data_IF_166586746232
#
_entry.id   IF_166586746232
#
_cell.length_a   1.000
_cell.length_b   1.000
_cell.length_c   1.000
_cell.angle_alpha   90.00
_cell.angle_beta   90.00
_cell.angle_gamma   90.00
#
_symmetry.space_group_name_H-M   'P 1'
#
loop_
_entity.id
_entity.type
_entity.pdbx_description
1 polymer ?
#
# COMPACT_ATOMS: atom_id res chain seq x y z
N UNK A 1 31.53 -6.61 2.48
CA UNK A 1 32.20 -6.14 3.24
C UNK A 1 32.90 -4.33 3.13
N UNK A 2 32.05 -3.99 3.77
CA UNK A 2 32.33 -2.10 3.87
C UNK A 2 31.76 -1.57 4.95
N UNK A 3 32.64 -0.57 5.23
CA UNK A 3 32.23 -0.25 7.10
C UNK A 3 30.97 1.09 6.77
N UNK A 4 29.98 0.81 8.02
CA UNK A 4 29.23 2.25 8.25
C UNK A 4 30.45 3.25 9.16
N UNK A 5 30.17 4.22 7.84
CA UNK A 5 31.25 5.55 8.44
C UNK A 5 30.26 6.03 8.64
N UNK A 6 29.56 6.59 10.16
CA UNK A 6 28.82 7.49 10.69
C UNK A 6 28.74 8.86 9.97
N UNK A 7 28.15 9.25 9.16
CA UNK A 7 28.52 10.91 8.65
C UNK A 7 27.24 11.65 9.20
N UNK A 8 27.95 12.57 10.27
CA UNK A 8 27.30 13.41 10.86
C UNK A 8 26.20 14.59 10.23
N UNK A 9 26.08 14.30 8.99
CA UNK A 9 24.82 15.14 8.33
C UNK A 9 23.41 14.13 8.16
N UNK A 10 23.39 12.72 8.29
CA UNK A 10 22.47 11.90 8.49
C UNK A 10 21.44 12.53 10.14
N UNK A 11 22.21 12.79 10.87
CA UNK A 11 21.49 13.00 12.30
C UNK A 11 20.55 13.71 12.22
N UNK A 12 20.60 15.28 11.41
CA UNK A 12 19.68 16.31 11.52
C UNK A 12 18.49 15.85 11.02
N UNK A 13 18.08 15.41 10.18
CA UNK A 13 16.91 15.24 9.61
C UNK A 13 16.30 14.18 10.16
N UNK A 14 16.81 13.01 10.87
CA UNK A 14 16.18 12.73 11.75
C UNK A 14 16.14 13.03 13.35
N UNK A 15 16.51 14.05 13.75
CA UNK A 15 16.33 14.44 14.84
C UNK A 15 14.87 15.21 15.12
N UNK A 16 14.26 16.29 14.28
CA UNK A 16 13.62 16.88 14.08
C UNK A 16 11.97 15.96 14.37
N UNK A 17 12.35 14.88 13.79
CA UNK A 17 10.97 13.79 12.93
C UNK A 17 10.95 12.57 14.38
N UNK A 18 12.15 12.27 15.38
CA UNK A 18 11.99 11.50 16.72
C UNK A 18 11.74 12.44 17.72
N UNK A 19 11.58 14.12 17.86
CA UNK A 19 11.30 14.40 19.31
C UNK A 19 9.73 14.63 19.60
N UNK A 20 8.96 13.98 18.88
CA UNK A 20 7.25 14.30 19.22
C UNK A 20 6.73 12.89 19.53
N UNK A 21 7.76 11.84 19.88
CA UNK A 21 7.22 10.61 20.33
C UNK A 21 7.31 9.80 21.25
N UNK A 22 8.69 10.26 22.00
CA UNK A 22 8.76 9.87 23.38
C UNK A 22 9.10 10.84 24.87
N UNK A 23 8.17 11.15 25.68
CA UNK A 23 8.57 11.41 26.98
C UNK A 23 7.98 9.59 28.20
N UNK A 24 8.98 9.81 29.19
CA UNK A 24 8.94 9.34 30.44
C UNK A 24 8.81 7.47 30.37
N UNK A 25 9.09 7.25 31.74
CA UNK A 25 10.19 6.63 31.60
C UNK A 25 10.45 5.13 32.45
N UNK A 26 11.64 4.69 32.03
CA UNK A 26 12.32 3.04 32.81
C UNK A 26 12.49 3.22 34.27
N UNK A 27 12.12 2.50 35.14
CA UNK A 27 12.77 2.40 36.60
C UNK A 27 13.00 0.81 36.53
N UNK A 28 13.96 0.75 37.47
CA UNK A 28 14.57 -0.81 37.44
C UNK A 28 14.92 -2.12 38.43
N UNK A 29 15.02 -2.76 37.87
CA UNK A 29 15.10 -4.34 38.49
C UNK A 29 15.66 -4.45 39.44
N UNK A 30 15.06 -5.72 40.43
CA UNK A 30 16.30 -6.60 41.60
C UNK A 30 16.14 -8.00 41.47
N UNK A 31 16.61 -8.50 41.69
CA UNK A 31 17.02 -10.03 41.65
C UNK A 31 16.76 -10.23 42.32
N UNK A 32 16.31 -11.88 42.42
CA UNK A 32 16.22 -13.33 43.46
C UNK A 32 15.49 -14.14 43.00
N UNK A 33 16.06 -15.63 42.84
CA UNK A 33 15.59 -16.99 42.36
C UNK A 33 15.64 -17.60 44.38
N UNK A 34 14.57 -18.51 44.64
CA UNK A 34 15.18 -20.03 44.76
C UNK A 34 13.74 -20.48 43.98
N UNK A 35 13.66 -22.29 44.40
CA UNK A 35 14.05 -23.16 43.06
C UNK A 35 12.73 -24.03 43.42
N UNK A 36 13.06 -25.04 42.07
CA UNK A 36 12.17 -25.62 41.55
C UNK A 36 11.14 -26.57 42.60
N UNK A 37 10.01 -26.39 41.39
CA UNK A 37 8.97 -27.83 41.64
C UNK A 37 8.60 -27.98 40.26
N UNK A 38 8.39 -29.32 39.73
CA UNK A 38 8.19 -29.54 38.46
C UNK A 38 6.70 -29.72 38.66
N UNK A 39 6.11 -29.18 37.72
CA UNK A 39 4.22 -29.76 37.74
C UNK A 39 4.44 -29.27 35.99
N UNK A 40 3.50 -30.43 35.54
CA UNK A 40 3.63 -30.62 33.93
C UNK A 40 2.87 -29.52 33.21
N UNK A 41 3.20 -29.13 32.14
CA UNK A 41 2.97 -27.71 31.50
C UNK A 41 1.29 -27.77 30.96
N UNK A 42 0.19 -26.37 31.67
CA UNK A 42 -0.52 -26.41 31.10
C UNK A 42 -0.33 -25.34 30.00
N UNK A 43 -0.95 -25.79 28.46
CA UNK A 43 -0.67 -24.66 27.49
C UNK A 43 -0.55 -23.21 27.86
N UNK A 44 -0.07 -22.64 26.96
CA UNK A 44 0.12 -21.17 27.32
C UNK A 44 -0.89 -20.58 27.14
N UNK A 45 -1.49 -19.56 27.84
CA UNK A 45 -2.50 -18.90 27.59
C UNK A 45 -2.12 -17.57 26.94
N UNK A 46 -3.23 -17.26 25.94
CA UNK A 46 -2.77 -16.73 24.62
C UNK A 46 -2.23 -15.06 25.22
N UNK A 47 -0.90 -15.17 24.71
CA UNK A 47 0.17 -13.87 24.74
C UNK A 47 -1.17 -12.65 24.55
N UNK A 48 -0.32 -11.80 25.56
CA UNK A 48 -0.91 -10.26 25.65
C UNK A 48 -0.71 -9.83 24.33
N UNK A 49 0.35 -10.10 23.25
CA UNK A 49 0.25 -9.43 22.17
C UNK A 49 -0.55 -9.78 21.11
N UNK A 50 -1.80 -10.79 21.39
CA UNK A 50 -2.52 -11.36 20.57
C UNK A 50 -4.02 -9.72 21.15
N UNK A 51 -3.76 -8.90 22.10
CA UNK A 51 -4.76 -7.85 22.42
C UNK A 51 -4.31 -6.99 21.94
N UNK A 52 -3.16 -6.78 21.43
CA UNK A 52 -2.87 -5.89 20.74
C UNK A 52 -3.03 -5.69 19.09
N UNK A 53 -3.53 -7.15 18.70
CA UNK A 53 -3.19 -7.22 16.98
C UNK A 53 -4.68 -5.81 17.00
N UNK A 54 -4.53 -5.18 15.55
CA UNK A 54 -5.52 -4.58 15.16
C UNK A 54 -7.01 -5.23 14.92
N UNK A 55 -8.03 -4.34 14.56
CA UNK A 55 -9.41 -5.29 14.44
C UNK A 55 -8.71 -6.13 13.18
N UNK A 56 -8.97 -7.55 13.20
CA UNK A 56 -8.45 -8.06 12.10
C UNK A 56 -9.55 -8.17 10.85
N UNK A 57 -9.03 -7.41 10.04
CA UNK A 57 -9.49 -7.35 8.56
C UNK A 57 -10.01 -8.14 8.16
N UNK A 58 -11.73 -8.00 7.38
CA UNK A 58 -11.83 -9.01 6.50
C UNK A 58 -11.04 -9.86 5.62
N UNK A 59 -10.12 -9.23 4.57
CA UNK A 59 -9.44 -9.54 3.71
C UNK A 59 -8.07 -10.74 4.52
N UNK A 60 -7.54 -9.76 5.50
CA UNK A 60 -6.15 -10.77 6.65
C UNK A 60 -7.16 -12.25 7.21
N UNK A 61 -7.82 -12.27 7.85
CA UNK A 61 -8.62 -13.72 8.26
C UNK A 61 -8.76 -14.25 6.94
N UNK A 62 -9.25 -13.96 5.79
CA UNK A 62 -9.63 -14.69 3.98
C UNK A 62 -7.91 -15.42 3.77
N UNK A 63 -6.98 -14.05 3.97
CA UNK A 63 -5.14 -15.17 3.27
C UNK A 63 -5.23 -15.56 4.63
N UNK A 64 -5.28 -15.69 5.97
CA UNK A 64 -5.26 -16.46 7.17
C UNK A 64 -6.06 -17.92 6.96
N UNK A 65 -7.20 -17.84 6.04
CA UNK A 65 -7.42 -19.13 6.19
C UNK A 65 -7.23 -19.71 5.00
N UNK A 66 -6.85 -19.34 3.87
CA UNK A 66 -6.65 -19.59 2.63
C UNK A 66 -4.88 -20.96 2.50
N UNK A 67 -3.90 -20.66 3.91
CA UNK A 67 -3.79 -21.68 3.92
C UNK A 67 -3.93 -23.01 4.42
N UNK A 68 -4.92 -23.09 4.84
CA UNK A 68 -5.72 -24.60 4.88
C UNK A 68 -5.99 -25.03 3.62
N UNK A 69 -5.36 -26.59 3.08
CA UNK A 69 -5.62 -27.57 2.43
C UNK A 69 -7.29 -27.45 2.78
N UNK A 70 -8.41 -27.34 1.49
CA UNK A 70 -9.60 -27.59 2.06
C UNK A 70 -10.08 -29.45 0.87
N UNK A 71 -10.92 -29.73 1.16
CA UNK A 71 -11.58 -30.83 0.57
C UNK A 71 -12.15 -30.62 -0.90
N UNK A 72 -12.33 -31.41 -1.33
CA UNK A 72 -12.98 -31.60 -3.28
C UNK A 72 -14.36 -30.84 -3.20
N UNK A 73 -15.07 -31.06 -2.20
CA UNK A 73 -16.60 -30.19 -2.21
C UNK A 73 -16.55 -29.58 -0.39
N UNK A 74 -15.94 -28.96 -0.08
CA UNK A 74 -15.99 -27.70 0.97
C UNK A 74 -18.22 -27.42 1.55
N UNK A 75 -18.72 -28.13 2.43
CA UNK A 75 -19.58 -28.33 2.56
C UNK A 75 -19.10 -26.64 3.43
N UNK A 76 -20.33 -25.56 3.97
CA UNK A 76 -20.05 -24.20 5.20
C UNK A 76 -19.22 -24.68 6.56
N UNK A 77 -19.74 -25.95 6.94
CA UNK A 77 -19.31 -26.19 8.17
C UNK A 77 -17.37 -26.53 8.33
N UNK A 78 -16.33 -26.94 7.21
CA UNK A 78 -15.33 -26.97 6.72
C UNK A 78 -15.17 -25.35 6.46
N UNK A 79 -15.44 -24.72 6.00
CA UNK A 79 -15.12 -23.56 5.27
C UNK A 79 -14.67 -22.59 6.39
N UNK A 80 -13.53 -21.59 6.13
CA UNK A 80 -12.82 -20.87 7.29
C UNK A 80 -13.86 -19.50 7.47
N UNK A 81 -14.11 -19.52 8.99
CA UNK A 81 -15.47 -18.54 9.24
C UNK A 81 -14.60 -17.35 9.53
N UNK A 82 -15.17 -16.24 8.72
CA UNK A 82 -14.70 -14.28 8.83
C UNK A 82 -15.63 -13.95 10.15
N UNK A 83 -14.75 -13.36 11.51
CA UNK A 83 -15.84 -12.69 12.05
C UNK A 83 -15.22 -11.37 11.61
N UNK A 84 -16.64 -10.48 12.17
CA UNK A 84 -16.56 -9.38 12.20
C UNK A 84 -17.54 -8.82 12.65
N UNK A 85 -17.16 -8.05 13.74
CA UNK A 85 -17.95 -7.87 14.82
C UNK A 85 -18.52 -9.16 15.57
N UNK A 86 -20.07 -8.96 15.63
CA UNK A 86 -20.64 -10.43 16.23
C UNK A 86 -21.72 -10.87 14.99
N UNK A 87 -21.02 -10.64 13.50
CA UNK A 87 -21.43 -10.95 12.08
C UNK A 87 -20.50 -12.48 12.03
N UNK A 88 -21.15 -13.35 11.54
CA UNK A 88 -20.04 -14.29 11.04
C UNK A 88 -20.31 -14.86 9.24
N UNK A 89 -19.17 -14.77 8.66
CA UNK A 89 -19.16 -14.96 7.43
C UNK A 89 -18.24 -16.10 6.72
N UNK A 90 -18.74 -16.91 5.44
CA UNK A 90 -17.65 -17.89 4.54
C UNK A 90 -17.92 -16.84 3.33
N UNK A 91 -16.43 -17.42 2.69
CA UNK A 91 -16.23 -16.69 1.70
C UNK A 91 -16.89 -17.63 -0.10
N UNK A 92 -17.80 -16.56 -0.65
CA UNK A 92 -18.57 -17.21 -1.44
C UNK A 92 -18.31 -17.92 -2.53
N UNK A 93 -17.16 -17.39 -2.63
CA UNK A 93 -15.98 -18.12 -4.15
C UNK A 93 -15.60 -19.43 -3.79
N UNK A 94 -15.64 -20.00 -2.54
CA UNK A 94 -15.04 -21.32 -2.04
C UNK A 94 -16.12 -21.93 -1.67
N UNK A 95 -17.41 -21.72 -2.32
CA UNK A 95 -18.71 -22.59 -2.13
C UNK A 95 -18.88 -23.01 -3.63
N UNK A 96 -18.12 -22.32 -4.05
CA UNK A 96 -19.11 -22.30 -5.82
C UNK A 96 -18.10 -23.52 -6.22
N UNK A 97 -18.67 -24.52 -7.14
CA UNK A 97 -18.02 -25.36 -8.05
C UNK A 97 -17.02 -24.99 -8.35
N UNK A 98 -16.02 -25.78 -8.47
CA UNK A 98 -14.68 -25.39 -9.40
C UNK A 98 -14.62 -25.39 -10.68
N UNK A 99 -14.79 -23.93 -11.54
CA UNK A 99 -14.79 -23.91 -12.56
C UNK A 99 -16.06 -23.06 -12.91
N UNK A 100 -17.43 -22.75 -11.72
CA UNK A 100 -18.45 -21.95 -11.82
C UNK A 100 -18.18 -20.18 -12.04
N UNK A 101 -18.32 -19.96 -13.25
CA UNK A 101 -18.36 -18.75 -13.43
C UNK A 101 -18.44 -17.52 -12.37
N UNK A 102 -18.45 -17.02 -11.43
CA UNK A 102 -18.65 -16.38 -10.61
C UNK A 102 -19.23 -14.89 -10.99
N UNK A 103 -20.16 -14.39 -10.06
CA UNK A 103 -21.28 -13.01 -10.53
C UNK A 103 -20.36 -11.92 -11.51
N UNK A 104 -20.85 -11.86 -12.37
CA UNK A 104 -20.77 -10.84 -13.65
C UNK A 104 -20.68 -9.19 -13.06
N UNK A 105 -21.06 -8.74 -12.20
CA UNK A 105 -21.23 -7.66 -11.49
C UNK A 105 -19.73 -6.44 -11.66
N UNK A 106 -20.02 -5.69 -12.07
CA UNK A 106 -18.54 -4.67 -12.36
C UNK A 106 -17.78 -3.90 -10.46
N UNK A 107 -18.48 -4.43 -9.42
CA UNK A 107 -18.62 -3.55 -8.31
C UNK A 107 -17.52 -5.14 -7.56
N UNK A 108 -17.58 -6.66 -8.50
CA UNK A 108 -16.80 -7.26 -8.36
C UNK A 108 -15.19 -7.26 -7.95
N UNK A 109 -14.74 -6.31 -8.60
CA UNK A 109 -12.93 -5.61 -8.80
C UNK A 109 -12.91 -5.15 -7.81
N UNK A 110 -13.77 -4.67 -6.48
CA UNK A 110 -13.71 -3.86 -5.38
C UNK A 110 -14.10 -3.98 -4.03
N UNK A 111 -14.44 -5.56 -4.11
CA UNK A 111 -14.91 -5.77 -2.90
C UNK A 111 -15.07 -7.45 -2.97
N UNK A 112 -15.22 -8.47 -1.57
CA UNK A 112 -15.18 -9.33 -1.39
C UNK A 112 -16.81 -10.31 -1.42
N UNK A 113 -17.34 -11.12 -2.20
CA UNK A 113 -18.45 -11.79 -1.56
C UNK A 113 -18.47 -12.70 -0.56
N UNK A 114 -19.15 -12.58 0.59
CA UNK A 114 -19.59 -13.37 1.33
C UNK A 114 -20.89 -13.89 1.46
N UNK A 115 -20.89 -15.42 2.34
CA UNK A 115 -22.13 -15.72 2.69
C UNK A 115 -22.51 -15.19 4.37
N UNK A 116 -23.53 -14.76 5.09
CA UNK A 116 -23.79 -14.40 5.98
C UNK A 116 -24.10 -15.64 6.72
N UNK A 117 -23.88 -16.08 8.03
CA UNK A 117 -24.93 -17.23 9.08
C UNK A 117 -25.25 -16.60 10.07
N UNK A 118 -25.83 -17.23 10.26
CA UNK A 118 -26.95 -17.21 11.86
C UNK A 118 -26.27 -17.83 12.70
N UNK A 119 -26.50 -18.10 13.74
CA UNK A 119 -25.66 -18.59 15.26
C UNK A 119 -25.45 -19.91 15.28
N UNK A 120 -26.19 -20.60 14.11
CA UNK A 120 -26.37 -21.84 13.95
C UNK A 120 -25.73 -22.63 12.88
N UNK A 121 -24.32 -21.52 12.30
CA UNK A 121 -24.18 -21.47 11.05
C UNK A 121 -24.58 -21.81 9.86
N UNK A 122 -25.94 -21.86 9.50
CA UNK A 122 -27.33 -21.92 8.23
C UNK A 122 -26.59 -20.45 7.76
N UNK A 123 -26.76 -20.21 6.48
CA UNK A 123 -26.64 -19.28 5.56
C UNK A 123 -27.68 -18.55 5.68
N UNK A 124 -27.52 -17.41 6.03
CA UNK A 124 -28.93 -16.17 6.25
C UNK A 124 -28.96 -15.23 4.74
N UNK A 125 -27.92 -14.94 4.08
CA UNK A 125 -28.00 -14.04 3.22
C UNK A 125 -26.40 -14.00 2.21
N UNK A 126 -26.36 -13.09 1.56
CA UNK A 126 -25.29 -12.99 0.44
C UNK A 126 -25.06 -11.20 1.26
N UNK A 127 -23.75 -10.87 1.55
CA UNK A 127 -23.26 -9.53 1.13
C UNK A 127 -21.90 -10.02 0.86
N UNK A 128 -21.57 -8.18 -0.14
CA UNK A 128 -20.39 -7.97 -0.51
C UNK A 128 -19.98 -6.96 0.59
N UNK A 129 -18.71 -7.25 0.84
CA UNK A 129 -17.74 -6.30 1.28
C UNK A 129 -16.66 -5.34 0.60
N UNK A 130 -17.08 -4.20 1.01
CA UNK A 130 -15.90 -3.30 0.27
C UNK A 130 -14.24 -3.34 0.67
N UNK A 131 -13.48 -3.33 -0.56
CA UNK A 131 -12.03 -3.73 0.37
C UNK A 131 -11.32 -2.39 0.58
N UNK A 132 -11.94 -0.98 -0.04
CA UNK A 132 -11.50 -0.36 0.90
C UNK A 132 -11.91 0.50 2.02
N UNK A 133 -13.05 -0.05 2.62
CA UNK A 133 -13.51 0.40 3.53
C UNK A 133 -12.96 -0.74 4.96
N UNK A 134 -12.62 -2.10 4.37
CA UNK A 134 -12.13 -3.04 4.89
C UNK A 134 -10.79 -2.82 5.28
N UNK A 135 -10.11 -2.25 4.62
CA UNK A 135 -8.37 -2.09 4.36
C UNK A 135 -8.76 -0.56 5.27
N UNK A 136 -9.40 -0.11 5.75
CA UNK A 136 -9.25 1.36 6.67
C UNK A 136 -9.73 0.73 8.02
N UNK A 137 -9.78 -0.57 8.38
CA UNK A 137 -10.58 -0.86 9.65
C UNK A 137 -11.83 -0.87 9.66
N UNK A 138 -12.90 -0.16 8.68
CA UNK A 138 -14.36 0.42 8.87
C UNK A 138 -15.06 -0.23 7.84
N UNK A 139 -15.03 -2.09 7.92
CA UNK A 139 -15.41 -3.10 6.71
C UNK A 139 -17.23 -2.74 7.12
N UNK A 140 -17.35 -2.26 5.76
CA UNK A 140 -19.25 -2.36 5.22
C UNK A 140 -19.58 -3.36 4.35
N UNK A 141 -21.01 -3.39 4.40
CA UNK A 141 -21.15 -4.33 4.17
C UNK A 141 -22.93 -4.27 3.63
N UNK A 142 -22.79 -4.59 2.29
CA UNK A 142 -23.94 -4.29 1.48
C UNK A 142 -24.88 -6.00 1.26
N UNK A 143 -26.32 -5.87 1.13
CA UNK A 143 -26.89 -6.92 0.21
C UNK A 143 -26.58 -6.91 -1.08
N UNK A 144 -26.61 -8.67 -1.68
CA UNK A 144 -26.39 -8.53 -2.66
C UNK A 144 -27.68 -9.10 -3.56
N UNK A 145 -28.67 -8.89 -2.77
CA UNK A 145 -30.20 -8.98 -3.86
C UNK A 145 -29.87 -7.68 -4.96
N UNK A 146 -29.71 -6.51 -4.85
CA UNK A 146 -29.42 -5.63 -6.18
C UNK A 146 -27.99 -4.76 -5.47
N UNK A 147 -27.29 -4.59 -6.79
CA UNK A 147 -25.84 -4.16 -6.56
C UNK A 147 -25.80 -2.65 -6.70
N UNK A 148 -27.03 -2.15 -6.59
CA UNK A 148 -27.30 -0.54 -6.80
C UNK A 148 -27.05 0.39 -5.52
N UNK A 149 -26.85 -0.50 -4.02
CA UNK A 149 -26.41 0.21 -3.07
C UNK A 149 -25.08 0.39 -2.46
N UNK A 150 -24.13 -1.14 -3.34
CA UNK A 150 -22.80 -1.24 -2.94
C UNK A 150 -22.05 -0.41 -4.29
N UNK A 151 -22.95 0.08 -5.38
CA UNK A 151 -22.31 0.87 -6.24
C UNK A 151 -22.76 2.16 -6.28
N UNK A 152 -23.56 2.81 -5.21
CA UNK A 152 -23.89 4.20 -5.12
C UNK A 152 -22.87 4.34 -3.47
N UNK A 153 -22.32 3.75 -2.75
CA UNK A 153 -21.75 3.39 -1.84
C UNK A 153 -19.99 3.70 -3.06
N UNK A 154 -19.40 2.89 -3.64
CA UNK A 154 -18.45 3.23 -4.01
C UNK A 154 -18.42 4.32 -5.01
N UNK A 155 -19.34 5.09 -5.39
CA UNK A 155 -19.48 6.68 -5.94
C UNK A 155 -19.15 7.55 -5.16
N UNK A 156 -19.82 7.54 -4.19
CA UNK A 156 -20.24 8.44 -2.74
C UNK A 156 -19.01 8.43 -1.91
N UNK A 157 -18.60 6.96 -1.48
CA UNK A 157 -17.31 7.23 -0.55
C UNK A 157 -15.94 6.76 -1.38
N UNK A 158 -15.88 6.04 -2.54
CA UNK A 158 -14.60 6.22 -3.20
C UNK A 158 -14.56 6.32 -4.40
N UNK A 159 -15.27 7.50 -4.73
CA UNK A 159 -15.18 8.00 -6.02
C UNK A 159 -14.89 7.07 -7.76
N UNK A 160 -15.92 5.79 -7.37
CA UNK A 160 -16.07 4.86 -8.36
C UNK A 160 -16.72 4.56 -8.84
N UNK A 161 -17.15 4.61 -10.53
CA UNK A 161 -18.88 4.60 -10.88
C UNK A 161 -17.94 3.48 -12.53
N UNK A 162 -18.88 2.44 -12.88
CA UNK A 162 -19.36 1.77 -14.06
C UNK A 162 -17.96 1.94 -15.30
N UNK A 163 -17.88 3.36 -15.65
CA UNK A 163 -17.14 3.92 -16.91
C UNK A 163 -15.72 3.59 -16.50
N UNK A 164 -15.08 3.61 -15.52
CA UNK A 164 -13.72 3.39 -15.40
C UNK A 164 -13.06 2.25 -15.59
N UNK A 165 -14.03 1.30 -16.09
CA UNK A 165 -13.53 -0.08 -16.95
C UNK A 165 -13.50 -0.28 -18.08
N UNK A 166 -14.33 0.64 -18.55
CA UNK A 166 -14.19 0.59 -20.64
C UNK A 166 -12.90 0.72 -21.13
N UNK A 167 -11.88 0.98 -20.96
CA UNK A 167 -10.27 1.60 -21.12
C UNK A 167 -9.16 -0.07 -21.04
N UNK A 168 -9.71 -1.56 -21.09
CA UNK A 168 -8.89 -2.19 -21.36
C UNK A 168 -9.33 -3.72 -21.68
N UNK A 169 -9.03 -4.43 -23.24
CA UNK A 169 -8.81 -5.45 -23.82
C UNK A 169 -10.31 -5.80 -24.33
N UNK A 170 -10.34 -5.94 -25.76
CA UNK A 170 -10.41 -7.03 -27.06
C UNK A 170 -10.17 -6.56 -27.49
N UNK A 171 -8.91 -7.15 -28.49
CA UNK A 171 -8.66 -6.77 -30.18
C UNK A 171 -9.38 -8.03 -30.88
N UNK A 172 -10.52 -7.44 -32.12
CA UNK A 172 -11.07 -8.05 -32.84
C UNK A 172 -12.70 -8.14 -33.40
N UNK A 173 -12.99 -7.16 -33.56
CA UNK A 173 -14.15 -7.50 -34.25
C UNK A 173 -13.71 -6.40 -35.56
N UNK A 174 -14.35 -6.75 -36.93
CA UNK A 174 -14.02 -5.39 -38.26
C UNK A 174 -15.86 -5.01 -38.32
N UNK A 175 -16.31 -4.51 -38.74
CA UNK A 175 -17.17 -3.83 -39.09
C UNK A 175 -18.04 -2.94 -38.76
N UNK A 176 -18.25 -2.30 -40.08
CA UNK A 176 -19.23 -1.38 -41.31
C UNK A 176 -19.50 0.45 -39.99
N UNK A 177 -18.94 1.24 -40.53
CA UNK A 177 -19.37 2.66 -40.21
C UNK A 177 -21.08 2.94 -40.57
N UNK A 178 -21.26 3.79 -39.57
CA UNK A 178 -22.10 4.66 -39.99
C UNK A 178 -21.93 6.66 -39.67
N UNK A 179 -22.26 7.58 -40.78
CA UNK A 179 -21.69 8.25 -40.88
C UNK A 179 -22.68 9.74 -40.20
N UNK A 180 -22.06 10.79 -39.91
CA UNK A 180 -23.34 12.07 -39.57
C UNK A 180 -23.64 12.29 -37.98
N UNK A 181 -23.10 13.25 -37.51
CA UNK A 181 -23.24 14.27 -37.08
C UNK A 181 -21.90 15.63 -36.42
N UNK A 182 -21.89 16.47 -37.13
CA UNK A 182 -20.72 17.54 -36.82
C UNK A 182 -21.19 18.16 -35.62
N UNK A 183 -19.61 17.70 -34.77
CA UNK A 183 -19.91 18.61 -33.74
C UNK A 183 -18.25 18.71 -33.65
N UNK A 184 -17.74 20.09 -33.89
CA UNK A 184 -16.56 20.58 -33.68
C UNK A 184 -15.74 19.92 -31.95
N UNK A 185 -14.65 18.74 -31.98
CA UNK A 185 -13.98 18.54 -30.67
C UNK A 185 -13.69 19.66 -30.57
N UNK A 186 -14.72 20.67 -29.14
CA UNK A 186 -14.16 21.70 -28.40
C UNK A 186 -13.22 20.62 -27.32
N UNK A 187 -12.01 20.58 -27.65
CA UNK A 187 -10.53 20.64 -27.41
C UNK A 187 -10.57 20.19 -25.50
N UNK A 188 -10.87 19.05 -25.63
CA UNK A 188 -11.12 17.91 -24.29
C UNK A 188 -10.04 18.26 -23.80
N UNK A 189 -10.74 19.41 -22.51
CA UNK A 189 -9.95 19.65 -21.64
C UNK A 189 -8.88 18.70 -20.64
N UNK A 190 -7.58 18.63 -20.86
CA UNK A 190 -6.89 17.47 -20.64
C UNK A 190 -7.38 16.73 -18.89
N UNK A 191 -7.75 15.82 -18.95
CA UNK A 191 -8.57 15.16 -17.91
C UNK A 191 -7.56 15.38 -16.31
N UNK A 192 -8.07 15.82 -15.94
CA UNK A 192 -7.12 16.32 -14.16
C UNK A 192 -7.06 15.12 -13.55
N UNK A 193 -5.79 15.09 -13.65
CA UNK A 193 -5.01 13.83 -12.68
C UNK A 193 -5.89 13.33 -11.78
N UNK A 194 -5.81 12.48 -11.55
CA UNK A 194 -6.70 11.63 -10.27
C UNK A 194 -6.39 11.96 -9.34
N UNK A 195 -4.84 11.62 -8.95
CA UNK A 195 -3.86 12.47 -8.14
C UNK A 195 -3.89 13.77 -7.74
N UNK A 196 -3.86 14.26 -7.05
CA UNK A 196 -3.64 15.80 -6.95
C UNK A 196 -2.12 15.92 -6.79
N UNK A 197 -1.57 16.98 -7.84
CA UNK A 197 -0.24 17.37 -8.27
C UNK A 197 1.04 17.47 -7.06
N UNK A 198 0.08 17.85 -5.99
CA UNK A 198 0.61 17.79 -4.74
C UNK A 198 1.02 16.71 -4.17
N UNK A 199 0.25 15.60 -4.24
CA UNK A 199 0.91 14.09 -3.68
C UNK A 199 1.71 13.77 -4.70
N UNK A 200 1.58 13.89 -6.08
CA UNK A 200 2.49 13.34 -7.09
C UNK A 200 3.89 13.86 -7.07
N UNK A 201 4.19 15.44 -6.39
CA UNK A 201 5.32 16.41 -5.74
C UNK A 201 5.91 15.13 -4.67
N UNK A 202 5.53 15.30 -3.81
CA UNK A 202 5.86 14.43 -2.43
C UNK A 202 6.29 13.01 -2.37
N UNK A 203 5.17 12.26 -3.56
CA UNK A 203 5.68 10.63 -3.93
C UNK A 203 7.23 11.07 -4.49
N UNK A 204 7.80 12.17 -5.46
CA UNK A 204 8.75 12.63 -6.13
C UNK A 204 10.02 12.36 -4.98
N UNK A 205 9.77 13.52 -4.34
CA UNK A 205 10.48 13.91 -3.15
C UNK A 205 11.25 12.67 -2.41
N UNK A 206 9.74 12.26 -2.19
CA UNK A 206 10.05 10.70 -1.08
C UNK A 206 11.37 9.66 -2.16
N UNK A 207 10.79 9.76 -3.76
CA UNK A 207 11.44 8.69 -4.72
C UNK A 207 13.33 9.18 -4.55
N UNK A 208 13.34 10.68 -4.98
CA UNK A 208 14.64 11.22 -4.87
C UNK A 208 15.59 10.44 -3.42
N UNK A 209 14.87 10.98 -2.39
CA UNK A 209 15.24 10.78 -0.76
C UNK A 209 15.45 9.31 -0.88
N UNK A 210 14.78 8.31 -1.14
CA UNK A 210 15.18 6.86 -1.41
C UNK A 210 16.35 6.37 -2.35
N UNK A 211 16.45 7.17 -3.13
CA UNK A 211 17.57 7.03 -4.07
C UNK A 211 18.91 7.66 -3.86
N UNK A 212 19.21 8.34 -3.10
CA UNK A 212 20.29 8.83 -1.92
C UNK A 212 20.65 8.30 -1.05
N UNK A 213 19.43 8.01 -0.16
CA UNK A 213 19.81 7.27 1.35
C UNK A 213 19.87 5.89 1.05
N UNK A 214 19.40 5.32 0.08
CA UNK A 214 19.76 3.63 -0.52
C UNK A 214 20.95 3.05 -1.44
N UNK A 215 21.37 4.04 -2.01
CA UNK A 215 22.87 4.18 -3.08
C UNK A 215 22.12 3.42 -3.62
N UNK A 216 21.05 3.37 -4.84
CA UNK A 216 20.50 2.74 -5.46
C UNK A 216 20.46 3.27 -7.23
N UNK A 217 20.73 2.34 -7.99
CA UNK A 217 20.82 3.26 -9.22
C UNK A 217 19.53 3.75 -10.10
N UNK A 218 19.95 5.36 -10.52
CA UNK A 218 18.63 6.43 -10.79
C UNK A 218 17.68 5.46 -11.36
N UNK A 219 17.92 4.40 -11.94
CA UNK A 219 16.93 3.36 -13.01
C UNK A 219 16.36 2.68 -12.38
N UNK A 220 15.98 2.67 -10.62
CA UNK A 220 15.51 1.73 -9.78
C UNK A 220 14.04 1.86 -10.01
N UNK A 221 13.44 3.46 -10.71
CA UNK A 221 11.84 2.92 -10.68
C UNK A 221 11.54 2.38 -12.26
N UNK A 222 12.65 2.47 -13.13
CA UNK A 222 12.01 1.41 -14.24
C UNK A 222 11.73 -0.12 -14.50
N UNK A 223 12.52 -0.73 -13.00
CA UNK A 223 12.31 -1.88 -12.57
C UNK A 223 10.64 -2.44 -13.02
N UNK A 224 10.58 -3.63 -13.50
CA UNK A 224 8.48 -4.09 -13.73
C UNK A 224 8.38 -4.75 -12.73
N UNK A 225 9.26 -5.19 -11.38
CA UNK A 225 8.81 -5.49 -10.56
C UNK A 225 7.88 -4.59 -9.56
N UNK A 226 9.13 -3.45 -9.59
CA UNK A 226 8.36 -2.00 -8.16
C UNK A 226 7.49 -1.65 -8.92
N UNK A 227 7.56 -1.60 -10.48
CA UNK A 227 6.26 -0.85 -11.14
C UNK A 227 5.21 -1.72 -10.97
N UNK A 228 4.76 -2.77 -10.86
CA UNK A 228 3.77 -3.81 -10.60
C UNK A 228 3.35 -3.35 -8.86
N UNK A 229 4.18 -3.84 -8.27
CA UNK A 229 4.17 -3.19 -6.45
C UNK A 229 3.12 -1.79 -7.12
N UNK A 230 3.62 -0.76 -7.51
CA UNK A 230 2.94 0.78 -7.11
C UNK A 230 1.69 0.46 -8.27
N UNK A 231 1.52 -0.24 -9.42
CA UNK A 231 0.32 -0.25 -10.05
C UNK A 231 -0.85 -1.09 -9.24
N UNK A 232 -0.40 -2.18 -8.16
CA UNK A 232 -1.29 -2.73 -7.58
C UNK A 232 -1.91 -1.82 -6.84
N UNK A 233 -1.27 -0.91 -6.00
CA UNK A 233 -2.35 0.34 -5.05
C UNK A 233 -2.60 1.25 -5.40
N UNK A 234 -1.89 2.21 -6.81
CA UNK A 234 -3.25 2.69 -7.86
C UNK A 234 -1.52 2.84 -9.25
N UNK A 235 -3.05 2.62 -10.21
CA UNK A 235 -2.94 2.11 -11.47
C UNK A 235 -2.09 4.59 -12.00
N UNK A 236 -3.03 5.02 -11.29
CA UNK A 236 -2.93 6.35 -12.04
C UNK A 236 -1.46 6.84 -11.50
N UNK A 237 -1.10 6.44 -10.80
CA UNK A 237 0.77 6.81 -10.33
C UNK A 237 1.58 6.19 -11.01
N UNK A 238 1.49 5.44 -11.57
CA UNK A 238 2.42 4.81 -12.50
C UNK A 238 2.10 5.53 -13.54
N UNK A 239 1.07 6.05 -14.33
CA UNK A 239 0.68 6.91 -15.74
C UNK A 239 1.16 8.20 -15.40
N UNK A 240 0.62 8.95 -14.00
CA UNK A 240 1.14 10.37 -13.96
C UNK A 240 2.73 10.31 -13.56
N UNK A 241 3.85 9.63 -12.62
CA UNK A 241 4.70 10.13 -12.01
C UNK A 241 5.87 9.48 -13.65
N UNK A 242 6.76 10.42 -13.82
CA UNK A 242 7.68 10.28 -14.39
C UNK A 242 9.14 9.16 -13.92
N UNK A 243 8.73 8.04 -14.31
CA UNK A 243 9.60 6.94 -13.49
C UNK A 243 10.99 6.81 -14.26
N UNK A 244 11.28 7.74 -14.98
CA UNK A 244 12.61 6.79 -16.15
C UNK A 244 14.08 7.98 -15.09
N UNK A 245 15.02 7.46 -15.21
CA UNK A 245 16.07 7.66 -14.47
C UNK A 245 16.68 9.03 -14.65
N UNK A 246 16.17 9.61 -15.99
CA UNK A 246 16.47 10.67 -16.66
C UNK A 246 15.69 12.02 -15.50
N UNK A 247 14.28 11.22 -15.35
CA UNK A 247 13.36 11.93 -14.50
C UNK A 247 13.84 11.92 -13.06
N UNK A 248 14.37 11.00 -12.65
CA UNK A 248 14.70 10.85 -11.02
C UNK A 248 16.12 11.75 -10.85
N UNK A 249 16.64 12.21 -12.07
CA UNK A 249 18.23 13.02 -12.22
C UNK A 249 17.83 14.35 -12.25
N UNK A 250 16.61 15.00 -13.35
CA UNK A 250 16.21 15.90 -13.24
C UNK A 250 15.54 16.25 -12.33
N UNK A 251 14.67 15.44 -10.81
CA UNK A 251 14.35 15.69 -9.72
C UNK A 251 15.68 16.09 -8.95
N UNK A 252 16.18 15.11 -9.18
CA UNK A 252 17.32 15.44 -8.03
C UNK A 252 17.83 16.86 -7.71
N UNK A 253 18.63 17.26 -9.60
CA UNK A 253 19.07 18.77 -9.59
C UNK A 253 17.76 19.57 -9.18
N UNK A 254 16.52 19.64 -9.43
CA UNK A 254 15.47 20.28 -9.50
C UNK A 254 15.75 20.46 -7.62
N UNK A 255 15.50 19.40 -6.97
CA UNK A 255 15.53 19.47 -5.53
C UNK A 255 16.92 19.91 -4.77
N UNK A 256 17.97 20.03 -5.35
CA UNK A 256 18.98 20.60 -4.49
C UNK A 256 18.99 22.08 -4.98
N UNK A 257 18.67 22.30 -6.11
CA UNK A 257 18.16 23.75 -6.57
C UNK A 257 18.03 24.53 -5.69
N UNK A 258 16.80 23.83 -5.51
CA UNK A 258 15.59 24.33 -4.47
C UNK A 258 15.95 24.64 -3.14
N UNK A 259 16.88 23.56 -2.43
CA UNK A 259 17.48 23.50 -1.31
C UNK A 259 18.72 23.99 -1.27
N UNK A 260 19.64 24.54 -2.08
CA UNK A 260 20.91 25.08 -2.00
C UNK A 260 20.86 26.07 -1.36
N UNK A 261 19.60 27.58 -1.67
CA UNK A 261 19.34 28.82 -1.03
C UNK A 261 19.31 28.35 0.25
N UNK A 262 18.57 27.82 0.78
CA UNK A 262 18.20 27.19 2.21
C UNK A 262 19.78 26.68 2.91
N UNK A 263 20.56 26.08 2.36
CA UNK A 263 21.85 25.55 2.76
C UNK A 263 22.94 26.70 2.75
N UNK A 264 22.71 27.79 1.64
CA UNK A 264 23.87 28.68 1.85
C UNK A 264 23.36 30.00 3.03
N UNK A 265 21.92 29.67 3.13
CA UNK A 265 21.43 31.13 4.10
C UNK A 265 21.48 29.84 5.65
N UNK A 266 21.48 28.97 5.98
CA UNK A 266 21.92 28.12 7.19
C UNK A 266 23.38 28.28 7.27
N UNK A 267 24.59 27.69 6.13
CA UNK A 267 26.07 28.25 6.26
C UNK A 267 26.59 29.84 6.87
N UNK A 268 25.60 30.65 6.11
CA UNK A 268 26.35 31.98 6.10
C UNK A 268 25.61 32.12 7.66
N UNK A 269 24.84 32.01 8.32
CA UNK A 269 24.20 31.96 9.92
C UNK A 269 24.67 31.23 10.80
N UNK A 270 25.79 30.41 10.33
CA UNK A 270 26.03 29.47 11.24
C UNK A 270 27.39 29.81 12.60
N UNK A 271 26.74 29.86 13.94
CA UNK A 271 26.99 30.51 14.69
C UNK A 271 28.44 29.90 14.88
N UNK A 272 29.04 28.90 14.50
CA UNK A 272 30.63 28.26 14.92
C UNK A 272 30.90 28.49 13.03
N UNK A 273 32.40 27.78 13.51
CA UNK A 273 33.15 28.15 12.87
C UNK A 273 32.48 26.47 12.12
N UNK A 274 32.58 26.79 10.39
CA UNK A 274 32.16 26.02 9.39
C UNK A 274 33.99 25.44 8.78
N UNK A 275 33.59 23.89 9.43
CA UNK A 275 35.20 23.58 9.03
C UNK A 275 34.52 22.45 8.19
N UNK A 276 35.89 22.37 6.73
CA UNK A 276 35.79 22.13 5.78
C UNK A 276 37.11 20.79 5.52
N UNK A 277 36.57 19.93 5.55
CA UNK A 277 36.83 18.36 5.39
C UNK A 277 37.29 18.29 3.87
N UNK A 278 38.41 18.03 3.13
CA UNK A 278 38.68 17.34 1.72
C UNK A 278 38.51 15.74 2.15
N UNK A 279 38.03 15.25 1.32
CA UNK A 279 38.73 13.73 0.68
C UNK A 279 39.46 13.59 -0.28
N UNK A 280 40.97 13.07 -0.35
CA UNK A 280 41.91 13.14 -1.41
C UNK A 280 41.74 11.70 -1.73
N UNK A 281 40.87 10.68 -1.73
CA UNK A 281 40.85 9.45 -2.25
C UNK A 281 41.22 9.34 -3.84
N UNK A 282 42.02 7.96 -4.37
CA UNK A 282 42.28 7.75 -6.10
C UNK A 282 41.48 6.74 -6.07
N UNK A 283 40.90 6.67 -7.44
CA UNK A 283 40.57 5.59 -7.91
C UNK A 283 41.66 4.72 -8.02
N UNK A 284 41.58 3.59 -7.80
CA UNK A 284 42.60 2.48 -8.52
C UNK A 284 42.49 2.31 -9.91
N UNK A 285 41.22 2.95 -10.65
CA UNK A 285 41.23 2.71 -11.94
C UNK A 285 41.58 4.23 -12.40
N UNK A 286 42.26 4.69 -12.14
CA UNK A 286 43.01 5.95 -12.83
C UNK A 286 42.57 6.91 -13.37
N UNK A 287 41.01 6.25 -13.24
CA UNK A 287 39.89 7.77 -13.90
C UNK A 287 39.50 8.91 -12.89
N UNK A 288 40.25 9.81 -13.16
CA UNK A 288 39.94 11.39 -12.29
C UNK A 288 38.40 11.36 -12.27
N UNK A 289 37.74 11.03 -11.17
CA UNK A 289 36.19 11.72 -11.03
C UNK A 289 36.55 12.69 -10.39
N UNK A 290 36.61 13.98 -11.24
CA UNK A 290 35.91 15.60 -10.69
C UNK A 290 35.06 15.42 -11.84
N UNK A 291 33.44 15.84 -11.27
CA UNK A 291 32.89 16.07 -11.75
C UNK A 291 31.95 17.20 -11.03
#
# INVERSE_FOLDING_TARGET
MSRHQNNPFYTWFLFHFISRMSNSPLSPSPAGFPPTTLTPCPTPPSSVFSRLSQPKTVAKQLEEAAVGALPPNPTIENLPKITWKNRRFVQEDLLARKGAKGRKSWIRSHGTFLVELNYQDLPIGHVWCCNRCDMRGAAEFFSVQATSSAADHLQKAHRITPASQSSESSPGDEGVIDIYSGATPKRRRLEQSAIPRAKIKAIQELSVGFVIDSDVPFTIFEHSFLRKIFNHFNSDLVLQMAWSGSSVTREIHRLFEAKRDIIKAELRNALTAVHISFDLWTSPNRFAIMA
#
